data_IF_183444918269
#
_entry.id   IF_183444918269
#
_cell.length_a   1.000
_cell.length_b   1.000
_cell.length_c   1.000
_cell.angle_alpha   90.00
_cell.angle_beta   90.00
_cell.angle_gamma   90.00
#
_symmetry.space_group_name_H-M   'P 1'
#
loop_
_entity.id
_entity.type
_entity.pdbx_description
1 polymer ?
#
# COMPACT_ATOMS: atom_id res chain seq x y z
N UNK A 1 11.91 -45.47 -60.21
CA UNK A 1 11.77 -44.11 -60.07
C UNK A 1 10.62 -43.61 -59.09
N UNK A 2 10.22 -43.55 -57.98
CA UNK A 2 10.89 -42.65 -56.76
C UNK A 2 10.84 -41.38 -57.20
N UNK A 3 10.18 -40.81 -55.94
CA UNK A 3 10.71 -39.24 -55.85
C UNK A 3 9.10 -38.76 -56.03
N UNK A 4 8.28 -37.77 -55.23
CA UNK A 4 8.42 -36.94 -53.69
C UNK A 4 7.67 -36.35 -53.87
N UNK A 5 6.30 -35.68 -52.78
CA UNK A 5 6.61 -35.86 -51.93
C UNK A 5 5.86 -34.49 -51.34
N UNK A 6 4.86 -34.90 -50.53
CA UNK A 6 4.02 -33.42 -49.89
C UNK A 6 4.53 -33.28 -48.86
N UNK A 7 4.94 -32.01 -48.74
CA UNK A 7 5.03 -31.15 -47.54
C UNK A 7 3.94 -30.50 -46.21
N UNK A 8 3.65 -31.55 -45.58
CA UNK A 8 2.63 -31.26 -44.73
C UNK A 8 3.79 -30.63 -43.50
N UNK A 9 3.41 -28.85 -43.43
CA UNK A 9 3.90 -27.95 -42.44
C UNK A 9 3.53 -28.11 -41.00
N UNK A 10 3.91 -29.36 -40.29
CA UNK A 10 3.18 -29.27 -39.03
C UNK A 10 3.24 -28.00 -38.06
N UNK A 11 2.67 -27.19 -37.84
CA UNK A 11 2.62 -26.30 -36.82
C UNK A 11 2.97 -26.87 -35.51
N UNK A 12 4.07 -27.12 -34.89
CA UNK A 12 4.52 -27.68 -33.87
C UNK A 12 3.81 -26.83 -32.75
N UNK A 13 2.75 -27.03 -31.76
CA UNK A 13 2.30 -26.68 -30.63
C UNK A 13 3.32 -26.95 -29.74
N UNK A 14 4.16 -26.19 -29.20
CA UNK A 14 5.23 -26.10 -28.35
C UNK A 14 4.33 -25.82 -27.17
N UNK A 15 4.20 -26.79 -26.34
CA UNK A 15 3.68 -26.72 -24.74
C UNK A 15 4.55 -25.26 -24.35
N UNK A 16 3.97 -24.44 -24.33
CA UNK A 16 4.63 -23.16 -23.39
C UNK A 16 3.86 -23.57 -22.44
N UNK A 17 5.12 -23.85 -20.93
CA UNK A 17 4.45 -24.55 -19.95
C UNK A 17 4.15 -23.31 -19.14
N UNK A 18 2.79 -23.53 -18.87
CA UNK A 18 2.32 -22.44 -18.38
C UNK A 18 2.67 -21.52 -17.13
N UNK A 19 3.12 -20.60 -16.98
CA UNK A 19 3.73 -19.86 -16.02
C UNK A 19 2.64 -20.07 -14.66
N UNK A 20 3.38 -20.25 -13.92
CA UNK A 20 2.61 -20.09 -12.89
C UNK A 20 2.74 -21.72 -12.32
N UNK A 21 3.90 -22.53 -12.32
CA UNK A 21 4.10 -23.73 -11.38
C UNK A 21 3.88 -23.38 -9.47
N UNK A 22 3.96 -24.60 -8.57
CA UNK A 22 3.43 -24.12 -7.24
C UNK A 22 5.03 -23.75 -6.66
N UNK A 23 4.67 -22.32 -6.47
CA UNK A 23 5.71 -21.44 -5.94
C UNK A 23 6.59 -20.19 -6.68
N UNK A 24 5.82 -20.32 -8.23
CA UNK A 24 5.94 -19.18 -9.10
C UNK A 24 5.41 -17.98 -8.62
N UNK A 25 5.99 -16.44 -8.36
CA UNK A 25 5.80 -15.49 -7.69
C UNK A 25 5.42 -14.83 -9.41
N UNK A 26 4.06 -14.42 -9.37
CA UNK A 26 3.63 -13.31 -10.02
C UNK A 26 4.26 -12.23 -10.04
N UNK A 27 4.37 -10.99 -10.89
CA UNK A 27 4.85 -9.97 -10.52
C UNK A 27 3.51 -9.24 -10.17
N UNK A 28 4.49 -8.05 -9.18
CA UNK A 28 3.17 -7.09 -8.40
C UNK A 28 2.51 -6.51 -9.50
N UNK A 29 3.58 -6.24 -10.82
CA UNK A 29 2.43 -5.56 -12.04
C UNK A 29 1.55 -6.20 -12.78
N UNK A 30 0.98 -7.41 -12.98
CA UNK A 30 0.43 -8.27 -13.34
C UNK A 30 -0.48 -7.76 -13.71
N UNK A 31 -1.39 -7.58 -12.83
CA UNK A 31 -2.81 -7.01 -12.49
C UNK A 31 -3.38 -5.21 -13.49
N UNK A 32 -1.84 -5.06 -13.41
CA UNK A 32 -1.83 -3.20 -14.16
C UNK A 32 -1.16 -4.02 -15.81
N UNK A 33 -0.94 -4.86 -16.03
CA UNK A 33 -0.43 -5.08 -17.41
C UNK A 33 -1.96 -5.85 -17.53
N UNK A 34 -2.57 -6.68 -17.22
CA UNK A 34 -4.14 -7.06 -17.46
C UNK A 34 -5.08 -6.03 -17.77
N UNK A 35 -5.04 -5.03 -17.22
CA UNK A 35 -5.98 -4.26 -17.54
C UNK A 35 -5.71 -2.68 -18.08
N UNK A 36 -4.31 -2.92 -18.56
CA UNK A 36 -3.72 -2.29 -19.79
C UNK A 36 -4.58 -2.86 -21.14
N UNK A 37 -3.97 -4.54 -21.21
CA UNK A 37 -4.30 -5.12 -22.49
C UNK A 37 -5.29 -5.43 -22.43
N UNK A 38 -6.71 -4.63 -21.52
CA UNK A 38 -7.97 -4.88 -21.94
C UNK A 38 -8.87 -3.59 -22.10
N UNK A 39 -8.11 -2.14 -22.03
CA UNK A 39 -7.85 -0.96 -22.56
C UNK A 39 -9.02 -0.24 -21.31
N UNK A 40 -9.13 -1.09 -19.72
CA UNK A 40 -9.57 -0.46 -18.87
C UNK A 40 -8.51 0.74 -17.97
N UNK A 41 -7.12 0.53 -18.00
CA UNK A 41 -6.90 1.60 -17.37
C UNK A 41 -5.72 2.51 -18.48
N UNK A 42 -5.39 3.59 -18.81
CA UNK A 42 -4.94 4.46 -20.10
C UNK A 42 -3.69 4.53 -19.27
N UNK A 43 -3.76 4.57 -18.06
CA UNK A 43 -2.14 5.09 -17.59
C UNK A 43 -1.69 3.69 -16.75
N UNK A 44 -0.90 3.42 -16.73
CA UNK A 44 -0.20 2.73 -15.36
C UNK A 44 0.66 3.69 -14.53
N UNK A 45 1.25 3.47 -13.63
CA UNK A 45 1.95 4.33 -12.26
C UNK A 45 2.99 3.10 -11.65
N UNK A 46 4.32 2.62 -11.93
CA UNK A 46 4.74 1.62 -11.38
C UNK A 46 5.88 2.78 -10.22
N UNK A 47 6.24 1.75 -9.19
CA UNK A 47 7.62 2.56 -8.30
C UNK A 47 8.63 1.37 -7.92
N UNK A 48 9.90 1.64 -8.93
CA UNK A 48 10.80 1.02 -8.72
C UNK A 48 11.88 1.35 -8.23
N UNK A 49 12.70 0.46 -7.77
CA UNK A 49 14.22 0.70 -7.53
C UNK A 49 14.61 1.35 -8.70
N UNK A 50 16.18 2.68 -8.47
CA UNK A 50 16.56 3.14 -9.72
C UNK A 50 17.42 2.29 -10.61
N UNK A 51 17.72 1.13 -9.98
CA UNK A 51 18.60 0.00 -10.88
C UNK A 51 17.38 -0.71 -11.75
N UNK A 52 16.29 -1.00 -11.08
CA UNK A 52 15.60 -1.72 -11.98
C UNK A 52 14.40 -0.93 -12.95
N UNK A 53 14.78 0.39 -13.04
CA UNK A 53 13.86 1.35 -14.11
C UNK A 53 13.97 1.24 -15.31
N UNK A 54 15.16 0.77 -15.99
CA UNK A 54 14.96 0.88 -17.50
C UNK A 54 14.73 -1.04 -17.97
N UNK A 55 15.04 -1.47 -16.83
CA UNK A 55 14.29 -3.09 -17.24
C UNK A 55 12.81 -3.08 -17.41
N UNK A 56 11.92 -2.34 -16.49
CA UNK A 56 10.27 -1.95 -16.22
C UNK A 56 10.16 -1.08 -17.31
N UNK A 57 10.85 -0.42 -17.79
CA UNK A 57 10.58 0.53 -19.30
C UNK A 57 10.35 -0.15 -20.43
N UNK A 58 11.34 -1.46 -20.84
CA UNK A 58 11.86 -2.21 -21.94
C UNK A 58 10.46 -3.05 -21.67
N UNK A 59 10.11 -3.58 -20.24
CA UNK A 59 8.88 -4.31 -20.11
C UNK A 59 7.62 -3.76 -20.77
N UNK A 60 7.51 -2.53 -20.31
CA UNK A 60 6.24 -1.63 -21.09
C UNK A 60 6.69 -1.74 -22.35
N UNK A 61 7.44 -1.28 -23.00
CA UNK A 61 7.43 -1.14 -24.39
C UNK A 61 7.27 -2.35 -25.49
N UNK A 62 8.11 -3.46 -24.99
CA UNK A 62 7.79 -4.61 -25.27
C UNK A 62 5.90 -5.08 -25.52
N UNK A 63 5.62 -4.14 -24.88
CA UNK A 63 3.76 -3.95 -24.46
C UNK A 63 3.13 -3.09 -25.57
N UNK A 64 4.14 -2.94 -25.83
CA UNK A 64 3.65 -1.33 -26.97
C UNK A 64 3.21 0.31 -26.22
N UNK A 65 3.91 -0.04 -25.16
CA UNK A 65 3.56 1.28 -24.22
C UNK A 65 4.49 2.04 -24.62
N UNK A 66 4.44 3.16 -24.70
CA UNK A 66 5.32 4.47 -24.48
C UNK A 66 5.48 4.71 -22.84
N UNK A 67 7.15 5.63 -22.23
CA UNK A 67 7.13 5.42 -20.99
C UNK A 67 7.52 6.71 -20.77
N UNK A 68 7.38 7.27 -19.89
CA UNK A 68 7.93 8.86 -18.95
C UNK A 68 8.20 8.23 -17.90
N UNK A 69 9.62 8.73 -16.92
CA UNK A 69 10.08 8.95 -15.74
C UNK A 69 9.58 9.93 -14.89
N UNK A 70 9.53 9.37 -13.94
CA UNK A 70 9.12 10.73 -12.87
C UNK A 70 10.63 11.44 -12.64
N UNK A 71 10.74 12.25 -11.30
CA UNK A 71 12.37 12.22 -10.57
C UNK A 71 12.80 11.59 -9.67
N UNK A 72 13.68 11.29 -9.44
CA UNK A 72 14.09 10.11 -7.94
C UNK A 72 13.69 10.96 -7.32
N UNK A 73 13.15 9.59 -6.12
CA UNK A 73 13.23 10.13 -4.66
C UNK A 73 13.55 8.77 -4.04
N UNK A 74 13.99 9.64 -2.80
CA UNK A 74 14.74 8.84 -1.30
C UNK A 74 13.76 7.86 -0.68
N UNK A 75 13.39 6.89 -0.55
CA UNK A 75 12.44 6.50 0.28
C UNK A 75 13.40 5.62 1.44
N UNK A 76 12.91 6.78 3.00
CA UNK A 76 13.30 6.13 4.26
C UNK A 76 12.95 4.25 4.32
N UNK A 77 13.53 3.58 4.42
CA UNK A 77 12.94 2.03 4.06
C UNK A 77 12.22 1.50 5.65
N UNK A 78 12.67 1.82 6.69
CA UNK A 78 12.40 1.47 7.82
C UNK A 78 10.85 2.03 8.25
N UNK A 79 10.74 3.62 7.80
CA UNK A 79 9.58 4.27 7.99
C UNK A 79 8.50 4.15 6.60
N UNK A 80 9.29 3.82 5.09
CA UNK A 80 8.81 4.15 4.03
C UNK A 80 7.93 5.25 3.85
N UNK A 81 8.69 6.39 4.17
CA UNK A 81 8.00 7.52 4.32
C UNK A 81 9.37 8.42 2.50
N UNK A 82 8.69 8.02 1.86
CA UNK A 82 8.90 9.18 0.36
C UNK A 82 9.90 10.70 0.87
N UNK A 83 11.12 10.61 0.80
CA UNK A 83 11.64 11.87 1.31
C UNK A 83 12.19 12.47 -0.03
N UNK A 84 11.04 13.35 -0.58
CA UNK A 84 10.50 13.46 -1.78
C UNK A 84 11.31 15.07 -1.72
N UNK A 85 12.34 15.52 -1.16
CA UNK A 85 13.97 15.87 -1.24
C UNK A 85 14.30 16.10 -0.61
N UNK A 86 16.23 15.92 -1.03
CA UNK A 86 17.02 16.00 -0.34
C UNK A 86 17.39 17.06 0.47
N UNK A 87 16.87 18.15 0.24
CA UNK A 87 16.74 19.49 0.51
C UNK A 87 15.16 20.36 1.39
N UNK A 88 14.39 19.09 1.15
CA UNK A 88 12.68 20.14 1.69
C UNK A 88 13.14 19.69 3.47
N UNK A 89 13.29 21.21 3.84
CA UNK A 89 13.31 21.48 4.82
C UNK A 89 12.09 21.41 5.61
N UNK A 90 11.72 20.23 6.56
CA UNK A 90 9.96 20.28 7.16
C UNK A 90 9.82 21.22 7.98
N UNK A 91 9.40 22.77 7.69
CA UNK A 91 9.30 23.91 8.49
C UNK A 91 8.06 23.17 9.63
N UNK A 92 8.79 22.50 10.66
CA UNK A 92 7.57 23.02 11.70
C UNK A 92 8.68 22.96 12.93
N UNK A 93 8.72 23.88 13.55
CA UNK A 93 9.07 23.55 15.24
C UNK A 93 8.22 23.72 15.90
N UNK A 94 7.45 22.47 16.38
CA UNK A 94 6.24 22.50 17.40
C UNK A 94 6.97 23.97 18.85
N UNK A 95 6.40 24.54 19.38
CA UNK A 95 6.80 26.02 20.42
C UNK A 95 7.13 24.55 21.73
N UNK A 96 6.77 23.45 21.45
CA UNK A 96 7.13 22.72 22.87
C UNK A 96 8.46 22.59 23.07
N UNK A 97 8.99 22.57 21.36
CA UNK A 97 10.60 22.38 21.96
C UNK A 97 11.86 23.69 21.71
N UNK A 98 11.06 24.76 21.52
CA UNK A 98 11.97 25.86 21.74
C UNK A 98 12.02 26.26 22.98
N UNK A 99 13.71 26.62 23.01
CA UNK A 99 14.55 26.37 24.46
C UNK A 99 14.03 27.33 25.34
N UNK A 100 13.51 28.28 24.94
CA UNK A 100 12.89 29.52 25.59
C UNK A 100 11.52 29.32 26.23
N UNK A 101 10.61 28.32 25.53
CA UNK A 101 9.59 27.97 26.38
C UNK A 101 9.86 26.23 26.84
N UNK A 102 10.70 25.64 26.29
CA UNK A 102 11.15 24.28 26.96
C UNK A 102 11.72 24.70 28.68
N UNK A 103 12.16 25.86 28.85
CA UNK A 103 12.73 26.53 29.90
C UNK A 103 11.90 26.70 30.81
N UNK A 104 10.78 27.75 30.11
CA UNK A 104 9.69 28.54 30.62
C UNK A 104 8.61 27.46 31.29
N UNK A 105 8.66 26.01 30.42
CA UNK A 105 8.19 25.05 30.57
C UNK A 105 8.52 24.33 32.33
N UNK A 106 9.55 24.00 32.05
CA UNK A 106 10.21 23.31 33.25
C UNK A 106 10.29 24.05 34.52
N UNK A 107 10.35 25.59 34.20
CA UNK A 107 10.30 26.43 35.82
C UNK A 107 8.29 26.59 36.27
N UNK A 108 7.81 26.69 35.07
CA UNK A 108 5.92 27.36 35.45
C UNK A 108 5.12 25.71 35.12
N UNK A 109 5.85 24.85 35.33
CA UNK A 109 5.30 23.38 35.41
C UNK A 109 4.00 23.55 34.38
N UNK A 110 3.12 22.18 34.93
CA UNK A 110 1.56 21.94 34.21
C UNK A 110 0.91 23.84 33.99
N UNK A 111 1.01 24.63 34.24
CA UNK A 111 0.33 26.03 34.23
C UNK A 111 1.03 27.02 32.40
N UNK A 112 2.26 26.46 32.92
CA UNK A 112 3.52 27.61 31.72
C UNK A 112 3.19 25.89 30.63
N UNK A 113 2.89 25.02 30.73
CA UNK A 113 2.65 24.11 29.85
C UNK A 113 1.35 24.53 29.21
N UNK A 114 0.11 24.44 30.01
CA UNK A 114 -1.20 24.77 29.26
C UNK A 114 -1.42 26.11 28.72
N UNK A 115 -0.92 27.30 29.11
CA UNK A 115 -0.39 29.10 28.25
C UNK A 115 0.34 28.92 27.15
N UNK A 116 1.43 28.11 27.31
CA UNK A 116 2.34 28.16 26.26
C UNK A 116 2.36 27.21 25.39
N UNK A 117 1.54 26.09 25.14
CA UNK A 117 1.35 24.55 24.61
C UNK A 117 0.36 24.39 23.56
N UNK A 118 -0.66 24.94 24.09
CA UNK A 118 -2.23 24.60 23.89
C UNK A 118 -2.57 25.97 22.80
N UNK A 119 -2.63 25.25 21.85
CA UNK A 119 -3.13 25.89 20.36
C UNK A 119 -4.14 26.79 20.50
N UNK A 120 -4.55 26.68 21.54
CA UNK A 120 -5.87 27.84 21.66
C UNK A 120 -5.46 28.77 22.55
N UNK A 121 -4.26 28.71 23.31
CA UNK A 121 -3.82 30.14 24.12
C UNK A 121 -3.68 31.20 23.31
N UNK A 122 -4.04 32.08 23.78
CA UNK A 122 -3.53 33.40 22.74
C UNK A 122 -2.04 33.60 22.96
N UNK A 123 -1.79 33.65 23.79
CA UNK A 123 0.35 33.24 23.90
C UNK A 123 0.79 32.11 23.31
N UNK A 124 0.11 31.14 23.19
CA UNK A 124 1.06 30.36 22.19
C UNK A 124 1.21 30.96 20.52
N UNK A 125 -0.07 31.49 20.04
CA UNK A 125 -0.20 32.04 18.85
C UNK A 125 0.81 33.40 18.76
N UNK A 126 0.48 34.12 19.55
CA UNK A 126 1.48 34.64 20.00
C UNK A 126 2.98 34.46 19.82
N UNK A 127 3.33 33.71 20.25
CA UNK A 127 4.86 33.06 20.54
C UNK A 127 5.16 32.30 19.07
N UNK A 128 3.97 31.59 18.94
CA UNK A 128 3.97 31.40 16.95
C UNK A 128 4.62 32.20 16.29
N UNK A 129 3.47 33.16 16.32
CA UNK A 129 4.00 34.25 15.32
C UNK A 129 5.59 35.05 15.71
N UNK A 130 5.88 35.45 16.88
CA UNK A 130 7.06 35.89 17.43
C UNK A 130 7.77 35.38 17.07
N UNK A 131 8.56 34.23 17.15
CA UNK A 131 9.66 32.96 17.18
C UNK A 131 9.56 32.35 16.13
N UNK A 132 8.80 32.59 14.72
CA UNK A 132 8.61 31.58 13.72
C UNK A 132 8.47 30.70 13.98
N UNK A 133 7.53 30.23 15.42
CA UNK A 133 7.84 28.37 15.42
C UNK A 133 6.89 27.80 13.88
N UNK A 134 6.15 28.27 13.50
CA UNK A 134 5.26 27.62 12.60
C UNK A 134 6.55 27.93 10.96
N UNK A 135 7.40 28.68 10.79
CA UNK A 135 8.22 28.95 9.71
C UNK A 135 9.97 28.49 10.28
N UNK A 136 10.36 28.33 10.92
CA UNK A 136 11.44 27.47 11.12
C UNK A 136 11.68 26.43 11.03
N UNK A 137 12.61 25.71 10.39
CA UNK A 137 13.30 24.75 10.31
C UNK A 137 13.54 23.96 11.69
N UNK A 138 12.96 23.01 11.88
CA UNK A 138 13.92 21.89 12.87
C UNK A 138 14.61 21.04 12.13
N UNK A 139 16.31 20.96 12.08
CA UNK A 139 17.20 20.74 12.73
C UNK A 139 16.98 19.77 13.22
N UNK A 140 15.98 18.84 13.03
CA UNK A 140 16.00 17.67 14.09
C UNK A 140 17.75 16.79 13.25
N UNK A 141 18.49 16.86 14.58
CA UNK A 141 19.37 15.73 14.43
C UNK A 141 18.10 14.45 13.17
N UNK A 142 19.17 14.45 12.10
CA UNK A 142 18.36 13.46 11.33
C UNK A 142 18.82 11.86 12.13
N UNK A 143 17.48 11.24 12.99
CA UNK A 143 17.98 10.14 13.22
C UNK A 143 18.85 9.21 12.65
N UNK A 144 19.67 8.95 12.85
CA UNK A 144 21.06 8.55 11.97
C UNK A 144 20.23 7.23 10.75
N UNK A 145 20.28 7.99 9.41
CA UNK A 145 19.45 7.68 8.33
C UNK A 145 19.42 6.02 8.04
N UNK A 146 18.37 5.50 8.53
CA UNK A 146 18.47 4.51 8.03
C UNK A 146 18.31 3.93 6.37
N UNK A 147 18.79 2.80 6.20
CA UNK A 147 18.74 2.55 5.12
C UNK A 147 18.21 3.40 3.84
N UNK A 148 18.47 4.28 3.00
CA UNK A 148 17.98 4.80 2.18
C UNK A 148 17.59 3.96 1.01
N UNK A 149 16.88 4.39 0.26
CA UNK A 149 16.39 3.65 -1.12
C UNK A 149 16.38 4.44 -2.34
N UNK A 150 17.21 4.63 -3.12
CA UNK A 150 16.76 5.34 -4.38
C UNK A 150 15.55 4.89 -4.90
N UNK A 151 14.59 5.50 -5.44
CA UNK A 151 13.33 5.29 -6.38
C UNK A 151 12.69 6.18 -7.69
N UNK A 152 12.34 5.00 -7.92
CA UNK A 152 12.14 6.12 -9.55
C UNK A 152 10.23 5.46 -10.03
N UNK A 153 9.46 6.97 -10.41
CA UNK A 153 8.06 5.97 -10.72
C UNK A 153 8.34 6.15 -12.42
N UNK A 154 7.78 5.30 -12.99
CA UNK A 154 7.55 4.75 -14.28
C UNK A 154 6.05 4.87 -14.98
N UNK A 155 5.84 5.90 -15.43
CA UNK A 155 4.14 5.60 -16.10
C UNK A 155 4.55 5.18 -17.49
N UNK A 156 3.55 4.32 -17.85
CA UNK A 156 3.32 3.51 -19.09
C UNK A 156 1.75 3.77 -19.57
N UNK A 157 1.46 4.26 -20.76
CA UNK A 157 0.43 4.41 -21.60
C UNK A 157 0.84 3.95 -23.19
N UNK A 158 -0.09 3.87 -23.80
CA UNK A 158 -0.21 3.50 -25.49
C UNK A 158 -0.35 5.11 -25.90
N UNK A 159 -0.45 6.24 -24.95
CA UNK A 159 -0.62 7.52 -25.75
C UNK A 159 0.16 8.07 -24.81
N UNK A 160 1.64 9.26 -25.21
CA UNK A 160 2.37 9.70 -24.52
C UNK A 160 1.86 10.90 -23.42
N UNK A 161 1.22 11.73 -24.23
CA UNK A 161 0.16 12.55 -23.81
C UNK A 161 -0.31 12.52 -22.14
N UNK A 162 -0.54 11.41 -22.02
CA UNK A 162 -1.35 10.40 -21.11
C UNK A 162 -0.07 10.20 -19.56
N UNK A 163 1.43 9.74 -20.62
CA UNK A 163 1.93 9.22 -19.45
C UNK A 163 2.40 10.78 -19.06
N UNK A 164 2.87 11.57 -19.85
CA UNK A 164 3.08 12.91 -19.35
C UNK A 164 2.46 13.44 -18.22
N UNK A 165 1.04 12.98 -18.43
CA UNK A 165 0.21 14.66 -17.95
C UNK A 165 0.29 13.78 -16.37
N UNK A 166 -0.03 12.26 -16.57
CA UNK A 166 0.14 11.31 -15.19
C UNK A 166 1.35 12.04 -14.31
N UNK A 167 2.44 12.13 -15.16
CA UNK A 167 3.98 12.27 -14.23
C UNK A 167 3.58 13.96 -13.85
N UNK A 168 3.09 14.89 -14.31
CA UNK A 168 3.18 16.33 -13.95
C UNK A 168 1.60 16.29 -12.70
N UNK A 169 0.72 15.55 -12.79
CA UNK A 169 -0.30 15.65 -11.92
C UNK A 169 0.52 15.15 -10.52
N UNK A 170 1.06 13.56 -10.69
CA UNK A 170 1.55 12.93 -9.62
C UNK A 170 3.04 14.17 -8.66
N UNK A 171 3.79 14.84 -9.54
CA UNK A 171 4.37 15.63 -9.05
C UNK A 171 3.61 16.67 -8.22
N UNK A 172 2.52 17.09 -8.76
CA UNK A 172 1.42 18.02 -7.79
C UNK A 172 0.81 17.79 -6.47
N UNK A 173 0.65 16.19 -6.42
CA UNK A 173 -0.47 15.58 -5.73
C UNK A 173 0.88 15.31 -4.21
N UNK A 174 2.40 15.11 -4.86
CA UNK A 174 3.29 14.79 -3.57
C UNK A 174 3.65 16.72 -3.22
N UNK A 175 3.42 17.66 -3.75
CA UNK A 175 3.56 18.89 -2.95
C UNK A 175 2.60 19.20 -2.30
N UNK A 176 1.38 18.20 -1.90
CA UNK A 176 0.35 18.79 -0.81
C UNK A 176 -0.49 19.88 -1.66
N UNK A 177 -0.19 20.39 -3.16
CA UNK A 177 -0.98 21.28 -3.37
C UNK A 177 -2.00 21.36 -3.84
N UNK A 178 -2.38 20.41 -4.04
CA UNK A 178 -4.37 20.28 -4.36
C UNK A 178 -4.98 18.71 -3.99
N UNK A 179 -5.92 18.96 -3.28
CA UNK A 179 -7.22 17.33 -3.27
C UNK A 179 -7.70 17.38 -4.99
N UNK A 180 -7.69 18.52 -5.73
CA UNK A 180 -8.16 18.31 -7.01
C UNK A 180 -7.45 17.29 -7.77
N UNK A 181 -6.12 17.61 -7.45
CA UNK A 181 -4.84 16.93 -8.48
C UNK A 181 -4.69 14.91 -8.27
N UNK A 182 -4.96 14.70 -6.69
CA UNK A 182 -4.90 13.05 -6.69
C UNK A 182 -5.95 12.37 -7.21
N UNK A 183 -7.14 13.48 -7.21
CA UNK A 183 -9.19 13.01 -8.28
C UNK A 183 -8.50 12.51 -9.21
N UNK A 184 -8.13 13.45 -10.39
CA UNK A 184 -7.50 13.88 -11.74
C UNK A 184 -6.56 12.49 -11.97
N UNK A 185 -5.48 12.30 -11.30
CA UNK A 185 -4.83 11.61 -11.14
C UNK A 185 -5.51 9.99 -11.28
N UNK A 186 -5.94 9.58 -10.21
CA UNK A 186 -6.57 8.40 -9.75
C UNK A 186 -7.81 8.19 -11.15
N UNK A 187 -8.31 9.21 -11.73
CA UNK A 187 -9.45 8.54 -13.16
C UNK A 187 -8.06 8.38 -13.82
N UNK A 188 -7.42 9.10 -14.37
CA UNK A 188 -6.17 8.66 -14.92
C UNK A 188 -5.63 7.84 -15.35
N UNK A 189 -5.59 7.12 -13.68
CA UNK A 189 -5.17 5.79 -13.77
C UNK A 189 -5.60 4.54 -13.53
N UNK A 190 -7.37 5.10 -14.06
CA UNK A 190 -8.54 3.79 -14.10
C UNK A 190 -8.88 3.72 -12.87
N UNK A 191 -8.68 4.48 -11.66
CA UNK A 191 -9.01 4.70 -10.39
C UNK A 191 -10.87 4.57 -10.34
N UNK A 192 -11.46 4.17 -9.57
CA UNK A 192 -13.34 4.05 -9.92
C UNK A 192 -13.06 5.75 -8.52
N UNK A 193 -14.29 6.54 -9.65
CA UNK A 193 -14.16 7.98 -8.43
C UNK A 193 -14.31 7.84 -7.19
N UNK A 194 -15.03 6.84 -6.88
CA UNK A 194 -15.54 7.22 -5.13
C UNK A 194 -13.82 6.78 -4.88
N UNK A 195 -13.09 5.79 -5.37
CA UNK A 195 -11.77 5.33 -4.63
C UNK A 195 -10.48 6.51 -4.52
N UNK A 196 -10.77 6.98 -5.84
CA UNK A 196 -9.65 8.22 -6.35
C UNK A 196 -10.42 9.84 -5.52
N UNK A 197 -11.68 10.01 -4.76
CA UNK A 197 -11.92 10.81 -4.05
C UNK A 197 -11.74 10.76 -2.45
N UNK A 198 -11.87 9.41 -1.88
CA UNK A 198 -11.46 8.93 -0.84
C UNK A 198 -10.31 9.04 -0.30
N UNK A 199 -9.24 8.80 -1.64
CA UNK A 199 -7.79 8.70 -1.33
C UNK A 199 -7.09 10.36 -1.03
N UNK A 200 -8.24 11.02 -1.97
CA UNK A 200 -7.47 12.55 -2.50
C UNK A 200 -7.79 13.15 -1.19
N UNK A 201 -9.19 12.51 0.01
CA UNK A 201 -9.69 13.28 1.04
C UNK A 201 -8.73 13.01 2.27
N UNK A 202 -7.96 12.15 1.89
CA UNK A 202 -6.68 11.74 3.13
C UNK A 202 -5.84 12.85 3.96
N UNK A 203 -6.07 13.47 4.58
CA UNK A 203 -5.05 14.47 4.94
C UNK A 203 -3.51 13.98 5.15
N UNK A 204 -3.12 12.80 5.32
CA UNK A 204 -1.65 12.06 4.84
C UNK A 204 -2.54 10.91 4.17
N UNK A 205 -1.34 10.43 3.03
CA UNK A 205 -1.44 9.60 2.05
C UNK A 205 -0.75 8.89 2.30
N UNK A 206 0.70 9.04 3.18
CA UNK A 206 1.64 7.86 2.98
C UNK A 206 1.80 7.91 4.46
N UNK A 207 2.65 6.98 5.19
CA UNK A 207 2.61 5.46 4.36
C UNK A 207 1.61 4.41 3.99
N UNK A 208 1.37 3.66 3.31
CA UNK A 208 0.33 2.89 2.78
C UNK A 208 -0.52 2.78 4.09
N UNK A 209 0.10 2.34 5.10
CA UNK A 209 -0.68 2.18 6.51
C UNK A 209 -1.85 2.68 6.82
N UNK A 210 -2.14 4.61 6.02
CA UNK A 210 -3.45 5.69 6.15
C UNK A 210 -3.98 4.77 5.44
N UNK A 211 -3.95 4.92 4.00
CA UNK A 211 -5.09 4.66 3.04
C UNK A 211 -5.57 3.12 3.38
N UNK A 212 -4.83 2.39 4.17
CA UNK A 212 -4.94 0.80 4.67
C UNK A 212 -6.33 1.27 6.05
N UNK A 213 -5.46 2.17 7.09
CA UNK A 213 -6.64 2.53 8.31
C UNK A 213 -7.95 2.80 7.95
N UNK A 214 -8.02 4.18 7.18
CA UNK A 214 -9.16 4.31 6.60
C UNK A 214 -9.85 3.72 5.54
N UNK A 215 -9.71 2.89 4.55
CA UNK A 215 -10.50 2.01 4.00
C UNK A 215 -11.43 0.96 5.11
N UNK A 216 -10.20 0.49 5.86
CA UNK A 216 -10.74 -0.59 6.85
C UNK A 216 -11.78 -0.10 7.52
N UNK A 217 -11.68 0.95 8.50
CA UNK A 217 -13.09 1.77 9.11
C UNK A 217 -14.32 2.35 8.14
N UNK A 218 -14.00 2.07 7.17
CA UNK A 218 -15.09 2.30 6.21
C UNK A 218 -15.84 1.17 5.81
N UNK A 219 -15.25 -0.22 5.71
CA UNK A 219 -15.69 -1.42 5.39
C UNK A 219 -16.64 -2.37 6.40
N UNK A 220 -17.56 -2.74 5.80
CA UNK A 220 -18.52 -4.06 6.50
C UNK A 220 -18.11 -5.76 6.47
N UNK A 221 -17.86 -5.33 5.19
CA UNK A 221 -17.44 -6.72 4.78
C UNK A 221 -16.01 -6.84 4.35
N UNK A 222 -14.67 -7.75 3.93
CA UNK A 222 -13.22 -8.15 3.68
C UNK A 222 -13.48 -8.96 2.32
N UNK A 223 -13.85 -7.86 0.79
CA UNK A 223 -14.16 -9.17 -0.37
C UNK A 223 -12.46 -9.74 -0.19
N UNK A 224 -12.61 -11.01 -0.69
CA UNK A 224 -11.13 -11.71 -1.02
C UNK A 224 -10.42 -10.74 -2.36
N UNK A 225 -11.82 -10.47 -3.17
CA UNK A 225 -10.80 -9.82 -4.28
C UNK A 225 -9.88 -8.23 -4.45
N UNK A 226 -10.61 -7.70 -3.45
CA UNK A 226 -9.88 -6.08 -2.69
C UNK A 226 -8.64 -6.70 -1.93
N UNK A 227 -7.98 -7.42 -1.74
CA UNK A 227 -7.19 -8.02 -1.16
C UNK A 227 -5.44 -7.64 -1.51
N UNK A 228 -5.22 -5.95 -1.31
CA UNK A 228 -4.18 -5.68 -2.01
C UNK A 228 -3.34 -5.46 -1.13
N UNK A 229 -3.01 -6.07 0.05
CA UNK A 229 -2.24 -6.14 1.13
C UNK A 229 -0.64 -7.15 0.42
N UNK A 230 -1.26 -8.69 -0.41
CA UNK A 230 -0.13 -9.57 -1.01
C UNK A 230 0.44 -8.57 -2.25
N UNK A 231 0.75 -7.17 -2.23
CA UNK A 231 1.31 -6.83 -3.23
C UNK A 231 3.29 -7.48 -3.77
N UNK A 232 3.51 -8.00 -3.03
CA UNK A 232 4.89 -8.55 -3.09
C UNK A 232 4.41 -10.05 -3.95
N UNK A 233 3.40 -10.36 -3.87
CA UNK A 233 3.39 -11.78 -4.51
C UNK A 233 2.00 -11.45 -5.72
N UNK A 234 0.71 -10.86 -5.62
CA UNK A 234 -0.38 -10.82 -6.33
C UNK A 234 -1.30 -9.77 -5.84
N UNK A 235 -2.14 -8.79 -6.14
CA UNK A 235 -3.56 -8.58 -6.04
C UNK A 235 -4.18 -7.68 -7.39
N UNK A 236 -5.27 -8.14 -7.32
CA UNK A 236 -6.03 -7.88 -8.78
C UNK A 236 -6.22 -6.53 -9.08
N UNK A 237 -5.80 -5.17 -7.52
CA UNK A 237 -5.76 -3.91 -7.74
C UNK A 237 -4.36 -3.46 -7.29
N UNK A 238 -3.73 -2.34 -8.18
CA UNK A 238 -2.76 -1.66 -8.05
C UNK A 238 -3.37 -0.33 -7.00
N UNK A 239 -4.02 -0.37 -6.58
CA UNK A 239 -4.63 0.71 -5.73
C UNK A 239 -5.39 0.75 -4.36
N UNK A 240 -5.53 0.95 -3.24
CA UNK A 240 -6.77 1.08 -1.88
C UNK A 240 -7.46 1.54 -2.19
N UNK A 241 -8.74 0.58 -2.49
CA UNK A 241 -10.01 0.97 -2.63
C UNK A 241 -10.81 1.79 -1.20
N UNK A 242 -11.51 2.35 -1.58
CA UNK A 242 -12.18 3.48 -0.40
C UNK A 242 -12.74 2.59 0.39
N UNK A 243 -12.88 0.70 0.13
CA UNK A 243 -13.48 0.68 1.46
C UNK A 243 -13.29 -1.25 0.43
N UNK A 244 -12.98 -2.17 1.61
CA UNK A 244 -12.56 -3.23 1.13
C UNK A 244 -14.03 -4.29 0.46
N UNK A 245 -15.38 -3.27 0.62
CA UNK A 245 -16.08 -3.53 -0.25
C UNK A 245 -16.79 -2.82 -1.11
N UNK A 246 -15.90 -1.88 -1.51
CA UNK A 246 -16.29 -1.40 -3.08
C UNK A 246 -16.75 -2.12 -3.83
N UNK A 247 -17.85 -1.94 -4.30
CA UNK A 247 -18.18 -2.96 -5.77
C UNK A 247 -17.74 -1.84 -7.06
N UNK A 248 -17.38 -0.91 -6.81
CA UNK A 248 -16.54 -0.63 -8.75
C UNK A 248 -15.31 -0.91 -8.87
N UNK A 249 -14.60 -1.36 -7.32
CA UNK A 249 -13.17 -1.81 -7.16
C UNK A 249 -13.43 -3.33 -7.43
N UNK A 250 -14.46 -4.22 -6.97
CA UNK A 250 -14.42 -5.45 -7.24
C UNK A 250 -15.00 -5.79 -8.78
N UNK A 251 -15.63 -5.09 -9.36
CA UNK A 251 -15.61 -5.14 -10.87
C UNK A 251 -15.18 -5.06 -11.35
N UNK A 252 -13.79 -4.25 -11.49
CA UNK A 252 -12.34 -4.12 -11.96
C UNK A 252 -11.61 -5.26 -12.04
N UNK A 253 -11.71 -5.95 -10.62
CA UNK A 253 -10.73 -6.43 -10.21
C UNK A 253 -11.60 -7.89 -11.07
N UNK A 254 -12.66 -8.11 -10.92
CA UNK A 254 -13.34 -9.72 -11.90
C UNK A 254 -13.47 -9.48 -13.34
N UNK A 255 -13.34 -8.20 -14.15
CA UNK A 255 -12.93 -8.31 -15.58
C UNK A 255 -11.66 -8.74 -15.50
N UNK A 256 -10.20 -7.94 -14.57
CA UNK A 256 -8.97 -8.70 -14.78
C UNK A 256 -9.20 -10.29 -14.13
N UNK A 257 -9.83 -10.92 -13.33
CA UNK A 257 -9.94 -11.93 -13.35
C UNK A 257 -10.23 -13.06 -14.63
N UNK A 258 -11.57 -12.18 -15.05
CA UNK A 258 -12.19 -12.75 -16.35
C UNK A 258 -10.95 -13.00 -17.28
N UNK A 259 -10.89 -12.12 -17.83
CA UNK A 259 -9.52 -12.08 -18.74
C UNK A 259 -8.67 -12.89 -18.53
N UNK A 260 -8.12 -13.35 -17.43
CA UNK A 260 -6.91 -14.45 -17.23
C UNK A 260 -7.40 -15.12 -17.33
N UNK A 261 -8.72 -15.53 -16.58
CA UNK A 261 -9.48 -17.09 -16.30
C UNK A 261 -9.60 -17.66 -17.84
N UNK A 262 -9.71 -17.05 -18.63
CA UNK A 262 -9.77 -17.73 -20.17
C UNK A 262 -8.63 -18.60 -20.46
N UNK A 263 -7.65 -18.32 -20.48
CA UNK A 263 -6.16 -19.05 -20.53
C UNK A 263 -5.97 -19.53 -19.63
N UNK A 264 -5.83 -18.80 -18.53
CA UNK A 264 -5.28 -19.63 -16.67
C UNK A 264 -6.54 -19.70 -16.19
N UNK A 265 -7.81 -20.61 -15.75
CA UNK A 265 -8.40 -20.41 -15.39
C UNK A 265 -8.13 -21.17 -13.64
N UNK A 266 -6.96 -22.32 -13.55
CA UNK A 266 -6.29 -22.43 -11.99
C UNK A 266 -5.45 -21.71 -11.69
N UNK A 267 -4.96 -20.93 -12.63
CA UNK A 267 -4.27 -19.53 -11.58
C UNK A 267 -4.89 -19.03 -11.40
N UNK A 268 -5.98 -18.43 -11.46
CA UNK A 268 -7.00 -17.31 -11.15
C UNK A 268 -7.63 -18.06 -9.60
N UNK A 269 -7.88 -19.19 -9.52
CA UNK A 269 -8.41 -20.05 -8.17
C UNK A 269 -7.17 -20.52 -7.35
N UNK A 270 -5.92 -19.98 -7.48
CA UNK A 270 -4.58 -20.00 -6.86
C UNK A 270 -4.72 -18.97 -6.66
N UNK A 271 -4.58 -17.84 -6.70
CA UNK A 271 -4.76 -15.99 -6.64
C UNK A 271 -6.09 -16.24 -5.69
N UNK A 272 -6.95 -16.42 -6.17
CA UNK A 272 -8.23 -16.22 -5.07
C UNK A 272 -7.92 -16.96 -4.11
N UNK A 273 -7.57 -18.29 -3.70
CA UNK A 273 -7.13 -18.95 -2.63
C UNK A 273 -6.41 -18.08 -1.86
N UNK A 274 -5.61 -17.41 -2.33
CA UNK A 274 -4.83 -16.72 -1.68
C UNK A 274 -4.61 -15.56 -1.04
N UNK A 275 -5.46 -15.19 -1.75
CA UNK A 275 -6.06 -13.34 -1.32
C UNK A 275 -7.51 -13.43 -0.53
N UNK A 276 -7.80 -14.80 -0.68
CA UNK A 276 -9.00 -15.05 0.32
C UNK A 276 -8.41 -15.52 1.62
N UNK A 277 -7.58 -15.07 2.13
CA UNK A 277 -6.25 -15.77 3.64
C UNK A 277 -6.88 -14.41 4.15
N UNK A 278 -6.83 -14.27 5.93
CA UNK A 278 -7.08 -12.89 6.41
C UNK A 278 -5.75 -12.78 6.73
N UNK A 279 -5.25 -11.64 6.72
CA UNK A 279 -3.78 -10.78 6.56
C UNK A 279 -3.46 -10.06 7.99
N UNK A 280 -2.66 -9.82 8.66
CA UNK A 280 -1.91 -9.17 9.44
C UNK A 280 -0.99 -7.88 8.95
N UNK A 281 -1.12 -7.00 8.87
CA UNK A 281 -0.28 -5.99 8.63
C UNK A 281 0.39 -5.28 9.72
N UNK A 282 1.90 -5.48 9.91
CA UNK A 282 2.58 -4.21 10.73
C UNK A 282 2.77 -3.24 9.66
N UNK A 283 3.83 -3.12 8.42
CA UNK A 283 4.12 -2.20 7.97
C UNK A 283 4.82 -3.24 6.70
N UNK A 284 5.02 -2.30 5.51
CA UNK A 284 4.92 -2.91 3.82
C UNK A 284 6.07 -4.03 4.11
N UNK A 285 6.96 -3.88 4.95
CA UNK A 285 8.00 -4.62 5.41
C UNK A 285 7.32 -6.33 6.05
N UNK A 286 6.77 -6.35 7.05
CA UNK A 286 6.23 -6.99 7.69
C UNK A 286 4.61 -7.44 7.90
N UNK A 287 4.29 -8.33 6.87
CA UNK A 287 2.89 -8.93 6.53
C UNK A 287 2.66 -10.50 6.58
N UNK A 288 1.51 -10.74 7.60
CA UNK A 288 1.60 -12.20 7.68
C UNK A 288 0.25 -12.42 6.82
N UNK A 289 0.22 -13.75 6.58
CA UNK A 289 -1.42 -14.57 6.13
C UNK A 289 -1.48 -15.42 7.64
N UNK A 290 -2.62 -15.37 8.02
CA UNK A 290 -3.26 -16.30 9.02
C UNK A 290 -3.97 -17.63 8.62
N UNK A 291 -3.22 -18.79 8.82
CA UNK A 291 -3.39 -20.27 8.07
C UNK A 291 -4.36 -20.66 8.95
N UNK A 292 -5.92 -21.33 7.95
CA UNK A 292 -6.98 -21.76 8.79
C UNK A 292 -7.62 -20.79 9.49
N UNK A 293 -7.87 -19.70 9.31
CA UNK A 293 -8.66 -18.86 10.33
C UNK A 293 -10.16 -19.02 9.87
N UNK A 294 -10.80 -18.47 11.44
CA UNK A 294 -12.40 -18.60 11.37
C UNK A 294 -12.75 -17.62 12.98
N UNK A 295 -13.70 -17.31 12.12
CA UNK A 295 -14.53 -16.60 13.58
C UNK A 295 -14.62 -18.05 14.98
N UNK A 296 -14.39 -17.13 16.02
CA UNK A 296 -14.44 -17.72 17.30
C UNK A 296 -15.20 -16.79 18.21
N UNK A 297 -16.68 -16.24 18.17
CA UNK A 297 -17.07 -15.14 18.26
C UNK A 297 -17.08 -14.40 17.49
N UNK A 298 -17.79 -13.42 18.15
CA UNK A 298 -18.08 -11.65 17.22
C UNK A 298 -16.51 -11.10 17.19
N UNK A 299 -15.70 -11.40 17.62
CA UNK A 299 -14.54 -10.23 18.03
C UNK A 299 -13.84 -11.25 17.81
N UNK A 300 -13.40 -12.31 17.87
CA UNK A 300 -12.18 -13.36 18.00
C UNK A 300 -12.19 -14.36 16.33
N UNK A 301 -10.75 -14.10 16.41
CA UNK A 301 -10.30 -14.71 14.97
C UNK A 301 -9.52 -15.97 15.37
N UNK A 302 -9.42 -17.56 15.41
CA UNK A 302 -8.79 -18.55 15.73
C UNK A 302 -7.77 -18.91 14.45
N UNK A 303 -7.03 -19.23 14.56
CA UNK A 303 -5.77 -19.36 13.48
C UNK A 303 -4.68 -21.03 13.84
N UNK A 304 -4.29 -21.60 12.84
CA UNK A 304 -3.52 -22.70 13.00
C UNK A 304 -1.63 -22.32 12.93
N UNK A 305 -1.98 -21.27 11.79
CA UNK A 305 -0.69 -20.51 11.98
C UNK A 305 -0.22 -19.09 11.38
N UNK A 306 0.81 -18.78 11.54
CA UNK A 306 1.25 -17.25 10.79
C UNK A 306 2.07 -17.62 9.85
N UNK A 307 1.94 -17.45 8.62
CA UNK A 307 2.44 -17.39 7.33
C UNK A 307 3.09 -16.10 6.87
N UNK A 308 4.45 -15.66 7.18
CA UNK A 308 4.72 -14.36 6.64
C UNK A 308 5.15 -14.29 5.23
N UNK A 309 4.72 -12.99 4.80
CA UNK A 309 4.39 -12.48 3.78
C UNK A 309 6.16 -11.55 3.32
N UNK A 310 6.67 -12.16 2.49
CA UNK A 310 7.88 -11.82 2.34
C UNK A 310 9.13 -12.03 3.11
N UNK A 311 10.73 -12.15 2.78
CA UNK A 311 11.43 -12.87 3.10
C UNK A 311 11.88 -11.99 4.53
N UNK A 312 11.49 -10.33 4.72
CA UNK A 312 12.16 -9.99 5.82
C UNK A 312 11.11 -9.70 7.31
N UNK A 313 10.07 -10.18 6.65
CA UNK A 313 8.86 -10.10 7.26
C UNK A 313 8.93 -11.02 8.48
N UNK A 314 10.01 -11.78 8.65
CA UNK A 314 9.71 -13.16 9.85
C UNK A 314 10.28 -12.43 10.59
N UNK A 315 11.43 -11.87 11.16
CA UNK A 315 11.82 -11.66 12.19
C UNK A 315 10.77 -10.91 13.25
N UNK A 316 10.38 -9.60 12.57
CA UNK A 316 9.16 -8.89 13.09
C UNK A 316 7.97 -9.42 13.94
N UNK A 317 7.41 -10.55 12.86
CA UNK A 317 6.43 -11.49 12.69
C UNK A 317 6.52 -12.49 14.01
N UNK A 318 8.28 -12.90 14.44
CA UNK A 318 8.34 -14.08 15.09
C UNK A 318 7.52 -13.94 16.62
N UNK A 319 7.04 -13.32 16.80
CA UNK A 319 6.33 -12.90 18.31
C UNK A 319 5.44 -13.75 18.40
N UNK A 320 4.75 -13.36 17.10
CA UNK A 320 3.61 -13.65 16.43
C UNK A 320 3.44 -15.16 16.09
N UNK A 321 4.54 -16.13 16.02
CA UNK A 321 4.07 -17.38 15.81
C UNK A 321 3.84 -18.60 16.52
N UNK A 322 3.98 -17.81 18.13
CA UNK A 322 2.88 -18.50 19.16
C UNK A 322 1.61 -18.13 19.31
N UNK A 323 1.42 -17.34 18.67
CA UNK A 323 -0.48 -16.64 18.76
C UNK A 323 -0.99 -18.02 18.39
N UNK A 324 -2.32 -17.76 18.94
CA UNK A 324 -3.56 -19.17 18.62
C UNK A 324 -4.88 -18.64 17.98
N UNK A 325 -5.16 -17.34 18.58
CA UNK A 325 -5.55 -16.40 18.12
C UNK A 325 -5.70 -14.82 18.51
N UNK A 326 -6.25 -13.71 17.32
CA UNK A 326 -6.40 -12.83 17.42
C UNK A 326 -7.82 -12.34 18.21
N UNK A 327 -7.94 -11.12 18.90
CA UNK A 327 -9.18 -10.28 19.84
C UNK A 327 -9.20 -9.04 18.69
N UNK A 328 -10.20 -8.56 18.21
CA UNK A 328 -10.46 -7.50 17.71
C UNK A 328 -11.75 -6.45 18.15
N UNK A 329 -11.19 -5.67 18.54
CA UNK A 329 -12.43 -4.84 19.39
C UNK A 329 -12.28 -3.36 18.98
N UNK A 330 -12.52 -2.28 20.10
CA UNK A 330 -12.48 -0.87 19.51
C UNK A 330 -10.95 -0.23 20.03
N UNK A 331 -10.55 -1.20 20.57
CA UNK A 331 -8.66 -0.83 20.62
C UNK A 331 -7.94 -1.18 19.84
N UNK A 332 -8.31 -2.03 18.89
CA UNK A 332 -7.91 -2.86 17.78
C UNK A 332 -7.62 -4.32 17.77
N UNK A 333 -6.61 -5.12 17.40
CA UNK A 333 -6.35 -6.14 17.23
C UNK A 333 -5.04 -6.27 18.45
N UNK A 334 -5.36 -7.50 18.83
CA UNK A 334 -5.11 -8.56 20.64
C UNK A 334 -4.72 -9.70 19.75
N UNK A 335 -3.24 -10.20 19.88
CA UNK A 335 -2.86 -11.23 19.17
C UNK A 335 -2.58 -12.11 21.13
N UNK A 336 -3.22 -13.12 20.78
CA UNK A 336 -2.95 -14.11 22.26
C UNK A 336 -2.56 -15.93 21.85
N UNK A 337 -2.16 -16.25 23.05
CA UNK A 337 -1.59 -17.94 23.16
C UNK A 337 -2.47 -17.80 24.26
N UNK A 338 -3.43 -18.82 23.74
CA UNK A 338 -4.19 -19.11 25.61
C UNK A 338 -4.61 -18.08 26.47
N UNK A 339 -4.01 -17.77 27.26
CA UNK A 339 -4.41 -16.23 28.09
C UNK A 339 -3.61 -15.11 27.50
N UNK A 340 -2.58 -15.25 27.57
CA UNK A 340 -1.16 -14.58 27.50
C UNK A 340 -1.61 -13.58 26.79
N UNK A 341 -0.97 -12.06 26.79
CA UNK A 341 -1.06 -11.14 25.62
C UNK A 341 0.31 -11.68 24.69
N UNK A 342 0.22 -10.84 23.19
CA UNK A 342 1.52 -11.04 22.18
C UNK A 342 1.59 -9.52 22.66
N UNK A 343 2.73 -9.23 22.71
CA UNK A 343 3.31 -7.50 22.84
C UNK A 343 4.23 -7.66 21.95
N UNK A 344 3.41 -6.47 20.71
CA UNK A 344 4.43 -6.61 19.59
C UNK A 344 4.66 -4.75 19.88
N UNK A 345 6.09 -4.79 19.24
CA UNK A 345 7.12 -3.43 19.33
C UNK A 345 5.87 -2.26 18.32
N UNK A 346 6.01 -1.34 18.43
CA UNK A 346 5.74 -0.55 17.14
C UNK A 346 4.11 0.00 17.56
N UNK A 347 3.41 0.41 15.76
CA UNK A 347 2.07 0.51 15.88
C UNK A 347 1.03 -0.30 16.31
N UNK A 348 -0.31 -0.47 16.59
CA UNK A 348 -0.69 -2.04 16.59
C UNK A 348 -1.29 -2.66 15.25
N UNK A 349 -0.84 -3.75 15.22
CA UNK A 349 -1.38 -4.36 14.06
C UNK A 349 -2.81 -4.16 13.25
N UNK A 350 -2.71 -4.14 11.98
CA UNK A 350 -3.77 -4.48 11.26
C UNK A 350 -4.39 -5.64 10.82
N UNK A 351 -5.27 -5.86 11.08
CA UNK A 351 -6.04 -7.48 10.87
C UNK A 351 -7.08 -7.25 10.24
N UNK A 352 -6.85 -7.82 8.59
CA UNK A 352 -7.98 -7.70 8.13
C UNK A 352 -8.41 -9.03 7.76
N UNK A 353 -10.16 -9.15 8.00
CA UNK A 353 -10.49 -10.58 7.84
C UNK A 353 -11.01 -11.00 6.58
N UNK A 354 -10.25 -11.16 5.33
CA UNK A 354 -10.39 -11.37 4.21
C UNK A 354 -10.68 -12.60 3.92
N UNK A 355 -11.91 -13.00 3.33
CA UNK A 355 -12.55 -14.62 2.84
C UNK A 355 -13.52 -14.85 4.16
N UNK A 356 -13.52 -14.53 5.41
CA UNK A 356 -14.31 -14.79 6.19
C UNK A 356 -15.31 -13.86 5.97
N UNK A 357 -16.87 -14.64 6.21
CA UNK A 357 -17.74 -13.69 6.23
C UNK A 357 -17.71 -12.84 7.25
N UNK A 358 -18.99 -12.36 7.46
CA UNK A 358 -19.10 -11.49 8.43
C UNK A 358 -19.51 -12.09 10.08
N UNK A 359 -18.81 -11.21 10.86
CA UNK A 359 -18.57 -11.99 12.43
C UNK A 359 -19.63 -12.68 13.15
N UNK A 360 -20.08 -13.37 13.66
CA UNK A 360 -21.27 -13.69 14.08
C UNK A 360 -21.73 -12.57 14.86
N UNK A 361 -22.91 -12.45 14.60
CA UNK A 361 -23.56 -11.36 15.61
C UNK A 361 -23.37 -12.32 17.06
N UNK A 362 -23.94 -10.73 18.11
CA UNK A 362 -23.35 -11.04 19.38
C UNK A 362 -24.87 -11.34 19.81
N UNK A 363 -24.82 -12.45 20.66
CA UNK A 363 -25.99 -13.55 21.03
C UNK A 363 -26.61 -12.83 22.09
#
# INVERSE_FOLDING_TARGET
>A
MRGAGADGSGRGGGDEAAPGGPGEVLPAGLASELLMAIGHKPVVRELHDLEDVDAARARWEALGCVTVVGEPVREDVETQAMVTEVDSVHTVRPLATHPLVERAVALGGPVARQVLLNPQSPVHRWLCERLGAEQAPVEVARPPAGPERARQVVYASRELALAERARALDRMASDGTGAGDATTLGALLGYPACCARAFAALERRWPNRRPIEAAMGRTRIFLPRLNNLALHRFAWLAWFPCRYDCEASAAIADLAAAHLARTWPDLVRAIDAELGQPRVYLNDAAQAALVDARWDGPTRLRFAGVAPLGDDAAAALAPLQAADHVVLDAAGASFREGRRRIELSGPPALVLPFGLGPPPARR
#
